data_IF_625821649025
#
_entry.id   IF_625821649025
#
_cell.length_a   1.000
_cell.length_b   1.000
_cell.length_c   1.000
_cell.angle_alpha   90.00
_cell.angle_beta   90.00
_cell.angle_gamma   90.00
#
_symmetry.space_group_name_H-M   'P 1'
#
loop_
_entity.id
_entity.type
_entity.pdbx_description
1 polymer ?
#
# COMPACT_ATOMS: atom_id res chain seq x y z
N UNK A 1 -8.17 -10.82 -9.80
CA UNK A 1 -8.61 -11.71 -8.59
C UNK A 1 -9.23 -10.06 -7.81
N UNK A 2 -10.43 -10.24 -6.79
CA UNK A 2 -11.13 -9.14 -6.60
C UNK A 2 -10.88 -8.93 -5.22
N UNK A 3 -10.21 -7.86 -4.61
CA UNK A 3 -9.88 -7.52 -3.23
C UNK A 3 -11.60 -6.88 -2.65
N UNK A 4 -11.95 -7.38 -2.00
CA UNK A 4 -12.89 -6.86 -1.14
C UNK A 4 -12.36 -5.82 -0.09
N UNK A 5 -13.49 -5.30 0.07
CA UNK A 5 -13.64 -3.80 1.18
C UNK A 5 -13.68 -4.32 2.61
N UNK A 6 -12.29 -3.66 3.41
CA UNK A 6 -12.13 -3.50 4.97
C UNK A 6 -13.51 -3.49 5.61
N UNK A 7 -14.41 -4.58 6.02
CA UNK A 7 -15.35 -3.94 7.26
C UNK A 7 -14.93 -3.11 8.25
N UNK A 8 -15.54 -2.24 8.81
CA UNK A 8 -15.31 -0.86 10.07
C UNK A 8 -14.60 -1.98 10.98
N UNK A 9 -15.52 -3.27 10.90
CA UNK A 9 -15.59 -3.97 12.24
C UNK A 9 -14.54 -4.36 12.34
N UNK A 10 -13.67 -4.53 11.39
CA UNK A 10 -12.50 -6.09 11.26
C UNK A 10 -12.85 -7.54 11.22
N UNK A 11 -14.50 -7.69 11.04
CA UNK A 11 -14.81 -9.40 10.78
C UNK A 11 -14.42 -9.77 9.38
N UNK A 12 -13.90 -8.94 8.20
CA UNK A 12 -13.51 -10.17 6.98
C UNK A 12 -11.27 -9.38 7.23
N UNK A 13 -10.88 -9.21 7.92
CA UNK A 13 -9.69 -8.66 8.04
C UNK A 13 -8.97 -9.50 7.80
N UNK A 14 -8.88 -10.99 8.09
CA UNK A 14 -8.49 -12.41 7.47
C UNK A 14 -8.31 -12.69 5.91
N UNK A 15 -10.02 -12.45 5.34
CA UNK A 15 -9.84 -12.44 3.96
C UNK A 15 -9.36 -11.40 3.22
N UNK A 16 -9.15 -10.23 3.93
CA UNK A 16 -8.73 -8.50 3.29
C UNK A 16 -7.86 -8.43 3.34
N UNK A 17 -6.28 -9.32 4.32
CA UNK A 17 -5.24 -8.77 4.14
C UNK A 17 -4.90 -9.94 3.18
N UNK A 18 -5.41 -11.29 3.31
CA UNK A 18 -5.22 -12.45 2.26
C UNK A 18 -4.85 -11.83 0.73
N UNK A 19 -6.21 -11.41 0.70
CA UNK A 19 -6.52 -10.81 -1.09
C UNK A 19 -5.84 -9.31 -1.37
N UNK A 20 -5.55 -8.84 -0.44
CA UNK A 20 -4.61 -7.43 -0.83
C UNK A 20 -3.56 -7.86 -0.98
N UNK A 21 -2.95 -8.70 -0.05
CA UNK A 21 -1.45 -8.89 -0.22
C UNK A 21 -0.71 -9.92 -1.61
N UNK A 22 -2.03 -10.59 -1.98
CA UNK A 22 -1.57 -11.52 -3.22
C UNK A 22 -2.34 -10.16 -4.32
N UNK A 23 -3.15 -9.87 -4.24
CA UNK A 23 -3.61 -8.84 -4.86
C UNK A 23 -2.28 -7.76 -5.49
N UNK A 24 -1.95 -6.85 -4.41
CA UNK A 24 -0.14 -5.83 -4.54
C UNK A 24 0.97 -6.87 -5.35
N UNK A 25 0.73 -8.00 -4.41
CA UNK A 25 2.09 -8.77 -5.38
C UNK A 25 2.38 -9.16 -6.17
N UNK A 26 0.72 -9.25 -7.43
CA UNK A 26 0.68 -9.81 -8.70
C UNK A 26 1.04 -8.59 -9.54
N UNK A 27 0.75 -7.31 -8.64
CA UNK A 27 0.98 -6.33 -9.54
C UNK A 27 2.48 -5.81 -9.33
N UNK A 28 3.23 -6.16 -8.44
CA UNK A 28 5.09 -6.15 -8.16
C UNK A 28 4.86 -5.12 -7.42
N UNK A 29 3.74 -4.35 -6.64
CA UNK A 29 3.68 -3.06 -5.54
C UNK A 29 4.40 -3.62 -4.41
N UNK A 30 4.24 -4.75 -4.10
CA UNK A 30 4.50 -5.40 -2.75
C UNK A 30 5.41 -4.47 -1.30
N UNK A 31 6.46 -4.37 -2.55
CA UNK A 31 7.69 -3.48 -1.48
C UNK A 31 7.88 -2.39 -1.67
N UNK A 32 6.35 -1.56 -1.59
CA UNK A 32 6.05 -0.43 -1.17
C UNK A 32 5.15 -0.30 -0.14
N UNK A 33 4.82 -1.66 0.43
CA UNK A 33 4.18 -2.36 1.71
C UNK A 33 4.92 -2.45 2.83
N UNK A 34 6.15 -3.40 2.52
CA UNK A 34 7.31 -3.48 3.26
C UNK A 34 8.49 -2.58 3.84
N UNK A 35 8.41 -1.50 2.78
CA UNK A 35 9.36 -0.42 2.81
C UNK A 35 10.98 -1.08 1.89
N UNK A 36 10.61 -2.13 1.61
CA UNK A 36 11.92 -2.81 0.98
C UNK A 36 12.38 -1.94 -0.81
N UNK A 37 11.38 -1.28 -1.22
CA UNK A 37 10.86 -0.41 -2.39
C UNK A 37 11.74 0.75 -2.35
N UNK A 38 13.18 0.93 -2.89
CA UNK A 38 14.17 1.98 -2.83
C UNK A 38 13.67 3.13 -3.60
N UNK A 39 13.44 4.13 -3.63
CA UNK A 39 13.63 5.08 -4.64
C UNK A 39 14.66 5.37 -5.23
N UNK A 40 14.51 5.48 -6.56
CA UNK A 40 16.06 5.02 -7.35
C UNK A 40 16.02 7.11 -7.08
N UNK A 41 17.99 7.33 -6.80
CA UNK A 41 18.51 8.23 -6.29
C UNK A 41 18.76 8.78 -7.73
N UNK A 42 18.85 10.25 -8.25
CA UNK A 42 19.10 10.91 -9.18
C UNK A 42 20.95 11.41 -8.68
N UNK A 43 21.68 10.77 -8.69
CA UNK A 43 22.88 11.57 -9.12
C UNK A 43 23.72 11.82 -10.12
N UNK A 44 22.87 11.35 -11.17
CA UNK A 44 22.89 12.49 -12.43
C UNK A 44 21.42 12.16 -13.45
N UNK A 45 20.85 12.73 -13.85
CA UNK A 45 20.19 12.26 -14.77
C UNK A 45 20.33 12.15 -16.27
N UNK A 46 20.70 10.23 -15.93
CA UNK A 46 20.06 9.84 -17.11
C UNK A 46 18.64 9.37 -17.89
N UNK A 47 18.62 9.28 -18.95
CA UNK A 47 17.01 8.63 -19.37
C UNK A 47 16.64 7.62 -18.83
N UNK A 48 17.49 6.30 -18.28
CA UNK A 48 16.73 5.27 -17.77
C UNK A 48 16.43 5.62 -16.55
N UNK A 49 17.24 6.43 -15.86
CA UNK A 49 16.91 6.89 -13.83
C UNK A 49 15.97 7.77 -13.95
N UNK A 50 15.98 8.53 -14.85
CA UNK A 50 14.29 9.78 -15.28
C UNK A 50 12.87 8.75 -15.09
N UNK A 51 13.01 7.57 -16.25
CA UNK A 51 11.91 6.80 -16.40
C UNK A 51 11.59 5.66 -15.36
N UNK A 52 12.99 5.45 -14.56
CA UNK A 52 12.96 4.17 -13.12
C UNK A 52 12.27 4.86 -11.90
N UNK A 53 12.78 6.49 -12.42
CA UNK A 53 11.82 7.50 -10.77
C UNK A 53 10.50 7.54 -11.05
N UNK A 54 10.21 7.93 -12.44
CA UNK A 54 8.58 8.73 -12.51
C UNK A 54 7.53 6.74 -12.80
N UNK A 55 8.29 5.72 -12.72
CA UNK A 55 7.82 4.35 -12.75
C UNK A 55 7.35 4.11 -11.54
N UNK A 56 8.52 4.16 -10.61
CA UNK A 56 8.77 4.41 -8.83
C UNK A 56 7.24 5.02 -8.48
N UNK A 57 7.46 6.10 -8.42
CA UNK A 57 6.63 7.01 -7.87
C UNK A 57 5.05 6.58 -8.61
N UNK A 58 5.11 6.40 -9.47
CA UNK A 58 4.05 6.08 -9.85
C UNK A 58 3.20 4.51 -9.76
N UNK A 59 4.05 3.91 -9.26
CA UNK A 59 3.76 2.71 -8.75
C UNK A 59 3.39 2.68 -7.59
N UNK A 60 3.95 3.60 -6.30
CA UNK A 60 3.81 4.30 -5.01
C UNK A 60 2.07 4.94 -5.17
N UNK A 61 2.06 6.04 -6.02
CA UNK A 61 0.30 6.70 -6.11
C UNK A 61 -0.38 5.54 -6.05
N UNK A 62 -0.24 4.75 -7.28
CA UNK A 62 -1.53 3.71 -7.89
C UNK A 62 -1.33 2.44 -6.39
N UNK A 63 -0.16 2.20 -5.67
CA UNK A 63 -0.45 1.43 -4.37
C UNK A 63 -1.39 1.72 -3.26
N UNK A 64 -1.05 3.26 -3.23
CA UNK A 64 -1.42 4.26 -2.14
C UNK A 64 -2.76 4.18 -2.48
N UNK A 65 -3.52 4.54 -3.14
CA UNK A 65 -4.75 4.87 -4.12
C UNK A 65 -5.34 3.43 -3.45
N UNK A 66 -5.01 2.24 -4.28
CA UNK A 66 -5.45 1.00 -4.11
C UNK A 66 -5.79 0.49 -2.75
N UNK A 67 -5.13 0.96 -1.35
CA UNK A 67 -5.56 0.77 -0.26
C UNK A 67 -6.19 1.32 0.18
N UNK A 68 -6.71 3.23 -0.25
CA UNK A 68 -7.54 3.81 0.11
C UNK A 68 -8.65 3.38 -0.15
N UNK A 69 -8.68 3.15 -1.18
CA UNK A 69 -10.28 2.59 -2.08
C UNK A 69 -10.34 1.48 -0.99
N UNK A 70 -9.57 0.71 -0.48
CA UNK A 70 -10.36 -0.87 0.45
C UNK A 70 -10.33 -1.02 1.25
N UNK A 71 -10.47 0.61 1.76
CA UNK A 71 -10.60 0.61 2.91
C UNK A 71 -11.99 1.83 3.39
N UNK A 72 -12.44 1.58 4.74
CA UNK A 72 -13.74 2.84 4.94
C UNK A 72 -13.18 4.13 5.42
N UNK A 73 -14.12 5.32 5.20
CA UNK A 73 -13.38 6.48 5.02
C UNK A 73 -12.55 7.21 5.72
N UNK A 74 -13.21 6.53 7.51
CA UNK A 74 -12.83 7.07 8.48
C UNK A 74 -11.14 5.81 8.88
N UNK A 75 -11.32 5.22 8.08
CA UNK A 75 -9.99 4.41 8.22
C UNK A 75 -8.73 4.95 7.17
N UNK A 76 -9.22 5.50 6.13
CA UNK A 76 -8.73 6.11 4.89
C UNK A 76 -7.81 7.64 5.73
N UNK A 77 -8.53 8.35 6.34
CA UNK A 77 -8.04 9.24 6.95
C UNK A 77 -7.26 9.40 8.20
N UNK A 78 -7.36 8.40 8.80
CA UNK A 78 -6.15 7.81 9.06
C UNK A 78 -4.90 7.46 8.52
N UNK A 79 -5.16 6.70 7.67
CA UNK A 79 -4.36 6.01 6.85
C UNK A 79 -3.43 7.61 6.12
N UNK A 80 -4.11 8.03 5.76
CA UNK A 80 -3.63 9.33 5.23
C UNK A 80 -2.38 10.21 6.08
N UNK A 81 -2.48 10.35 6.71
CA UNK A 81 -1.81 11.17 8.15
C UNK A 81 -0.25 9.81 8.18
N UNK A 82 0.16 8.99 7.30
CA UNK A 82 1.36 8.42 7.40
C UNK A 82 2.03 8.66 6.22
N UNK A 83 3.51 9.41 6.06
CA UNK A 83 3.86 9.63 4.96
C UNK A 83 4.56 8.59 3.80
N UNK A 84 4.42 7.59 4.44
CA UNK A 84 4.77 5.93 3.79
C UNK A 84 3.46 5.41 3.65
N UNK A 85 3.81 4.33 2.62
CA UNK A 85 2.57 3.20 2.39
C UNK A 85 2.91 1.81 3.29
N UNK A 86 4.07 2.37 3.92
CA UNK A 86 4.49 1.12 4.63
C UNK A 86 4.06 1.10 6.15
N UNK A 87 4.19 2.16 6.61
CA UNK A 87 3.86 3.36 7.99
C UNK A 87 2.00 2.40 7.80
N UNK A 88 1.25 3.32 6.76
CA UNK A 88 0.29 3.23 6.82
C UNK A 88 -0.28 1.51 6.67
N UNK A 89 0.28 1.10 6.12
CA UNK A 89 -0.13 -0.76 6.14
C UNK A 89 0.16 -1.18 7.09
N UNK A 90 1.64 -1.18 8.04
CA UNK A 90 1.60 -1.44 9.20
C UNK A 90 0.66 -1.37 10.70
N UNK A 91 0.33 0.06 10.42
CA UNK A 91 -0.63 0.91 11.59
C UNK A 91 -1.90 0.10 10.91
N UNK A 92 -2.63 -0.58 9.85
CA UNK A 92 -3.43 -1.28 9.54
C UNK A 92 -3.90 -2.53 10.19
N UNK A 93 -2.54 -3.60 9.52
CA UNK A 93 -2.27 -4.50 10.28
C UNK A 93 -2.60 -4.76 11.71
N UNK A 94 -1.96 -3.60 12.53
CA UNK A 94 -1.56 -3.47 13.93
C UNK A 94 -3.00 -3.53 14.67
N UNK A 95 -3.80 -2.31 13.64
CA UNK A 95 -5.28 -2.11 14.50
C UNK A 95 -5.93 -3.27 14.18
N UNK A 96 -5.87 -3.87 13.11
CA UNK A 96 -7.03 -5.14 12.55
C UNK A 96 -6.65 -6.41 13.37
N UNK A 97 -5.68 -6.50 13.22
CA UNK A 97 -4.97 -7.92 14.25
C UNK A 97 -5.09 -8.25 15.51
N UNK A 98 -4.97 -6.85 16.20
CA UNK A 98 -5.08 -6.94 17.51
C UNK A 98 -7.37 -7.29 17.98
N UNK A 99 -7.83 -6.79 16.99
CA UNK A 99 -9.26 -7.00 17.28
C UNK A 99 -10.06 -8.07 16.62
N UNK A 100 -9.32 -8.90 16.10
CA UNK A 100 -9.51 -10.63 15.59
C UNK A 100 -9.12 -11.66 16.57
#
# INVERSE_FOLDING_TARGET
MNVPTLNPTGRNWAIFSLRFVSGVQGKGWWDHFTGAATCPVLSAPTTTLVTAMDSWEKDKAAARNLLLSKVPDSVALKLSKHTSIADAWSALVTEYTKKS
#
